data_IF_637849271609
#
_entry.id   IF_637849271609
#
_cell.length_a   1.000
_cell.length_b   1.000
_cell.length_c   1.000
_cell.angle_alpha   90.00
_cell.angle_beta   90.00
_cell.angle_gamma   90.00
#
_symmetry.space_group_name_H-M   'P 1'
#
loop_
_entity.id
_entity.type
_entity.pdbx_description
1 polymer ?
#
# COMPACT_ATOMS: atom_id res chain seq x y z
N UNK A 1 -14.65 5.66 18.81
CA UNK A 1 -14.31 4.74 19.34
C UNK A 1 -13.02 3.76 18.00
N UNK A 2 -11.64 4.15 18.14
CA UNK A 2 -10.49 4.20 17.33
C UNK A 2 -10.32 2.96 17.09
N UNK A 3 -10.68 1.90 16.43
CA UNK A 3 -10.27 0.51 16.42
C UNK A 3 -8.80 0.73 16.52
N UNK A 4 -8.42 -0.80 17.24
CA UNK A 4 -7.10 -0.70 17.36
C UNK A 4 -6.29 -1.13 15.85
N UNK A 5 -5.87 -0.38 15.22
CA UNK A 5 -5.55 -0.15 13.96
C UNK A 5 -4.12 -0.74 14.02
N UNK A 6 -3.24 -0.94 15.01
CA UNK A 6 -2.22 -1.57 15.28
C UNK A 6 -2.13 -2.92 15.95
N UNK A 7 -3.37 -3.32 15.75
CA UNK A 7 -3.38 -4.39 16.20
C UNK A 7 -3.99 -5.45 14.94
N UNK A 8 -4.25 -4.69 13.83
CA UNK A 8 -5.05 -5.15 12.23
C UNK A 8 -4.20 -6.21 11.68
N UNK A 9 -4.58 -7.22 10.48
CA UNK A 9 -4.18 -8.02 10.21
C UNK A 9 -2.85 -7.38 9.26
N UNK A 10 -3.13 -6.28 8.37
CA UNK A 10 -2.35 -5.06 7.98
C UNK A 10 -1.02 -4.62 8.22
N UNK A 11 -1.33 -4.68 9.54
CA UNK A 11 0.00 -3.71 11.14
C UNK A 11 0.61 -5.28 11.10
N UNK A 12 -0.22 -6.35 11.48
CA UNK A 12 0.85 -7.32 11.80
C UNK A 12 1.54 -8.33 10.86
N UNK A 13 0.99 -7.99 9.41
CA UNK A 13 1.57 -8.77 7.80
C UNK A 13 3.05 -7.44 7.43
N UNK A 14 2.70 -6.31 7.72
CA UNK A 14 3.74 -5.08 7.41
C UNK A 14 4.75 -4.91 8.17
N UNK A 15 4.56 -5.22 9.58
CA UNK A 15 5.44 -5.87 10.54
C UNK A 15 6.72 -6.83 10.19
N UNK A 16 6.20 -8.15 10.10
CA UNK A 16 6.50 -9.12 9.51
C UNK A 16 7.37 -9.09 8.94
N UNK A 17 7.01 -8.42 7.77
CA UNK A 17 7.99 -8.16 6.26
C UNK A 17 9.31 -7.11 6.08
N UNK A 18 8.53 -6.08 6.83
CA UNK A 18 9.49 -4.70 7.27
C UNK A 18 10.48 -4.30 8.35
N UNK A 19 9.72 -4.97 9.74
CA UNK A 19 10.29 -4.31 10.69
C UNK A 19 11.94 -4.85 10.65
N UNK A 20 12.03 -5.93 10.49
CA UNK A 20 13.70 -6.40 10.76
C UNK A 20 14.67 -6.12 9.38
N UNK A 21 13.98 -6.04 8.30
CA UNK A 21 15.11 -6.11 6.94
C UNK A 21 14.94 -4.40 6.47
N UNK A 22 14.07 -4.18 6.84
CA UNK A 22 13.66 -2.60 6.24
C UNK A 22 13.04 -1.80 7.10
N UNK A 23 13.64 -1.26 8.58
CA UNK A 23 13.15 -0.37 9.92
C UNK A 23 12.83 0.82 9.19
N UNK A 24 13.33 1.28 8.55
CA UNK A 24 12.97 3.03 7.98
C UNK A 24 11.46 2.94 7.30
N UNK A 25 11.58 1.55 6.25
CA UNK A 25 10.38 1.58 5.67
C UNK A 25 9.02 1.00 6.47
N UNK A 26 9.49 0.52 7.09
CA UNK A 26 8.39 -0.01 8.20
C UNK A 26 8.42 1.54 9.41
N UNK A 27 9.28 2.31 9.56
CA UNK A 27 8.50 3.59 10.11
C UNK A 27 7.57 4.61 9.03
N UNK A 28 8.05 4.52 8.16
CA UNK A 28 7.44 4.97 7.04
C UNK A 28 5.86 4.45 6.71
N UNK A 29 5.86 3.59 6.48
CA UNK A 29 4.84 2.64 6.53
C UNK A 29 3.65 2.81 8.30
N UNK A 30 4.25 3.20 8.87
CA UNK A 30 3.61 3.54 10.49
C UNK A 30 2.88 4.41 10.07
N UNK A 31 4.10 5.77 9.48
CA UNK A 31 3.52 7.19 9.33
C UNK A 31 2.42 7.71 7.93
N UNK A 32 2.58 7.09 6.98
CA UNK A 32 1.47 6.74 6.40
C UNK A 32 -0.35 6.21 6.43
N UNK A 33 0.07 5.07 7.48
CA UNK A 33 -0.87 4.48 8.23
C UNK A 33 -1.46 5.73 8.86
N UNK A 34 -0.56 6.43 9.73
CA UNK A 34 -0.97 7.60 10.68
C UNK A 34 -2.24 8.60 9.89
N UNK A 35 -1.60 8.94 8.81
CA UNK A 35 -1.63 10.29 7.98
C UNK A 35 -3.20 9.65 7.19
N UNK A 36 -3.44 8.27 6.88
CA UNK A 36 -4.43 7.72 6.69
C UNK A 36 -5.82 7.51 7.75
N UNK A 37 -5.57 7.26 8.78
CA UNK A 37 -6.58 7.76 9.52
C UNK A 37 -7.12 9.33 9.76
N UNK A 38 -5.99 10.08 9.17
CA UNK A 38 -6.41 11.24 9.62
C UNK A 38 -7.24 11.92 8.06
N UNK A 39 -6.49 11.15 6.94
CA UNK A 39 -7.74 11.76 5.73
C UNK A 39 -8.91 11.58 5.80
N UNK A 40 -8.90 9.97 6.26
CA UNK A 40 -10.08 9.63 6.08
C UNK A 40 -11.39 9.90 6.79
N UNK A 41 -10.91 10.31 7.87
CA UNK A 41 -11.86 11.20 9.06
C UNK A 41 -12.79 12.35 7.97
N UNK A 42 -11.62 13.20 7.30
CA UNK A 42 -12.04 14.60 6.44
C UNK A 42 -12.77 14.13 4.96
N UNK A 43 -12.47 13.09 4.83
CA UNK A 43 -12.69 12.33 3.17
C UNK A 43 -14.38 12.11 3.04
N UNK A 44 -14.45 11.42 4.22
CA UNK A 44 -15.79 10.43 4.82
C UNK A 44 -15.56 9.21 3.71
N UNK A 45 -14.59 8.92 3.26
CA UNK A 45 -14.19 7.47 2.90
C UNK A 45 -14.26 6.24 3.58
N UNK A 46 -13.79 5.14 3.11
CA UNK A 46 -13.33 4.06 3.54
C UNK A 46 -12.13 4.02 4.43
N UNK A 47 -12.30 3.68 5.41
CA UNK A 47 -11.30 4.25 6.93
C UNK A 47 -10.04 3.20 6.82
N UNK A 48 -11.05 1.80 6.82
CA UNK A 48 -10.34 0.60 7.01
C UNK A 48 -9.93 -0.04 5.92
N UNK A 49 -9.72 0.40 4.95
CA UNK A 49 -9.61 -0.10 3.30
C UNK A 49 -8.11 1.04 2.82
N UNK A 50 -8.48 2.17 3.34
CA UNK A 50 -7.49 3.29 3.30
C UNK A 50 -6.21 3.02 4.12
N UNK A 51 -6.43 2.64 5.05
CA UNK A 51 -5.70 2.13 6.40
C UNK A 51 -4.91 0.99 6.41
N UNK A 52 -5.57 -0.26 5.82
CA UNK A 52 -4.73 -1.18 5.09
C UNK A 52 -3.88 -0.99 4.05
N UNK A 53 -4.64 -0.49 3.13
CA UNK A 53 -3.71 -0.19 2.09
C UNK A 53 -2.44 0.80 2.06
N UNK A 54 -2.75 1.80 3.33
CA UNK A 54 -1.42 2.69 3.59
C UNK A 54 -0.72 1.53 4.46
N UNK A 55 -1.21 0.89 5.02
CA UNK A 55 0.13 0.30 6.14
C UNK A 55 1.23 -0.93 4.97
N UNK A 56 0.12 -1.50 4.31
CA UNK A 56 0.84 -2.54 3.30
C UNK A 56 1.48 -1.63 1.99
N UNK A 57 1.47 -0.37 1.68
CA UNK A 57 1.93 -0.10 0.26
C UNK A 57 3.52 -0.23 0.03
N UNK A 58 4.10 0.11 0.66
CA UNK A 58 5.70 -0.54 0.41
C UNK A 58 6.05 -2.06 1.19
N UNK A 59 5.25 -2.86 1.31
CA UNK A 59 5.27 -4.29 1.68
C UNK A 59 6.29 -5.02 0.64
N UNK A 60 6.00 -4.55 -0.63
CA UNK A 60 6.95 -5.37 -1.70
C UNK A 60 8.32 -4.43 -1.90
N UNK A 61 8.94 -4.17 -0.77
CA UNK A 61 10.05 -4.08 -0.85
C UNK A 61 10.95 -4.88 -0.25
N UNK A 62 10.06 -5.70 0.89
CA UNK A 62 10.95 -7.09 1.61
C UNK A 62 11.25 -7.60 0.73
N UNK A 63 12.63 -8.00 1.55
CA UNK A 63 13.94 -8.63 -0.08
C UNK A 63 13.10 -10.13 -0.16
N UNK A 64 12.10 -10.75 0.39
CA UNK A 64 11.41 -12.21 -0.16
C UNK A 64 10.57 -11.89 -1.08
N UNK A 65 10.15 -11.06 -0.93
CA UNK A 65 8.54 -10.57 -1.90
C UNK A 65 9.45 -9.88 -3.28
N UNK A 66 10.65 -9.54 -3.53
CA UNK A 66 10.86 -9.09 -4.82
C UNK A 66 11.08 -9.99 -5.88
N UNK A 67 10.38 -10.11 -6.99
CA UNK A 67 10.18 -10.91 -8.36
C UNK A 67 10.37 -9.77 -9.48
N UNK A 68 10.27 -8.80 -9.73
CA UNK A 68 10.37 -7.79 -10.51
C UNK A 68 11.10 -6.45 -10.10
N UNK A 69 11.34 -5.99 -9.09
CA UNK A 69 11.95 -5.09 -8.60
C UNK A 69 10.96 -3.77 -8.48
N UNK A 70 9.92 -4.17 -8.54
CA UNK A 70 8.60 -2.72 -8.70
C UNK A 70 7.99 -3.24 -7.65
N UNK A 71 8.28 -2.55 -6.68
CA UNK A 71 7.49 -2.74 -5.08
C UNK A 71 6.05 -2.70 -5.28
N UNK A 72 5.53 -1.86 -6.05
CA UNK A 72 3.74 -1.81 -6.34
C UNK A 72 3.24 -3.42 -6.63
N UNK A 73 3.75 -3.84 -7.83
CA UNK A 73 3.24 -4.73 -8.57
C UNK A 73 3.87 -5.94 -7.34
N UNK A 74 4.97 -6.50 -7.24
CA UNK A 74 5.63 -7.38 -6.26
C UNK A 74 4.11 -7.31 -4.46
N UNK A 75 4.54 -6.37 -3.94
CA UNK A 75 3.64 -6.56 -3.11
C UNK A 75 2.15 -6.52 -3.06
N UNK A 76 1.50 -6.51 -4.46
CA UNK A 76 -0.11 -6.38 -4.69
C UNK A 76 0.18 -8.04 -5.20
N UNK A 77 0.45 -8.72 -5.68
CA UNK A 77 1.00 -9.99 -5.87
C UNK A 77 1.10 -10.91 -4.33
N UNK A 78 2.33 -10.17 -3.98
CA UNK A 78 2.05 -11.12 -2.56
C UNK A 78 0.99 -11.20 -1.60
N UNK A 79 0.18 -9.78 -1.38
CA UNK A 79 -0.49 -9.93 -1.23
C UNK A 79 -2.05 -10.28 -1.50
N UNK A 80 -2.66 -11.03 -2.66
CA UNK A 80 -3.16 -11.40 -3.69
C UNK A 80 -2.78 -13.01 -2.96
N UNK A 81 -1.71 -13.79 -3.57
CA UNK A 81 -1.46 -14.86 -4.00
C UNK A 81 -1.46 -15.78 -2.34
N UNK A 82 -0.11 -14.67 -1.41
CA UNK A 82 0.10 -15.61 -0.07
C UNK A 82 -1.31 -15.35 0.73
N UNK A 83 -2.13 -14.00 0.66
CA UNK A 83 -2.74 -13.73 1.87
C UNK A 83 -4.44 -13.75 1.42
N UNK A 84 -4.68 -13.98 0.13
CA UNK A 84 -6.65 -13.67 -0.19
C UNK A 84 -6.57 -12.18 -0.13
N UNK A 85 -5.75 -11.43 -0.03
CA UNK A 85 -6.19 -10.31 -0.10
C UNK A 85 -7.50 -9.72 -0.73
N UNK A 86 -8.27 -8.69 0.22
CA UNK A 86 -9.10 -8.08 -0.98
C UNK A 86 -9.34 -7.19 -1.98
N UNK A 87 -9.79 -7.13 -3.20
CA UNK A 87 -8.97 -7.06 -4.47
C UNK A 87 -9.21 -5.55 -4.14
N UNK A 88 -9.50 -4.63 -3.37
CA UNK A 88 -9.87 -3.12 -3.40
C UNK A 88 -8.48 -3.00 -2.60
N UNK A 89 -7.97 -3.59 -1.81
CA UNK A 89 -6.07 -3.55 -0.84
C UNK A 89 -5.38 -3.65 -2.34
N UNK A 90 -5.58 -4.96 -2.69
CA UNK A 90 -4.27 -5.00 -3.86
C UNK A 90 -4.27 -4.10 -4.87
N UNK A 91 -5.53 -3.71 -5.85
CA UNK A 91 -5.57 -2.66 -6.49
C UNK A 91 -4.77 -1.14 -6.01
N UNK A 92 -5.03 -0.47 -4.48
CA UNK A 92 -4.39 0.67 -3.81
C UNK A 92 -2.89 -0.01 -3.90
N UNK A 93 -2.56 -1.11 -3.28
CA UNK A 93 -1.31 -1.13 -3.16
C UNK A 93 -0.52 -1.45 -4.31
N UNK A 94 -1.01 -1.89 -5.41
CA UNK A 94 -0.15 -2.20 -7.26
C UNK A 94 -0.49 -0.95 -7.64
N UNK A 95 -1.28 0.65 -7.18
CA UNK A 95 -1.82 1.85 -8.23
C UNK A 95 -0.85 3.11 -7.37
N UNK A 96 -0.40 2.84 -6.25
CA UNK A 96 -0.05 4.25 -4.77
C UNK A 96 0.92 4.70 -5.40
N UNK A 97 1.11 6.09 -5.76
CA UNK A 97 2.01 7.07 -5.83
C UNK A 97 2.19 6.91 -6.83
N UNK A 98 1.63 7.07 -8.04
CA UNK A 98 1.69 6.98 -9.70
C UNK A 98 2.62 6.09 -9.94
N UNK A 99 2.33 4.65 -9.06
CA UNK A 99 2.67 3.41 -9.64
C UNK A 99 2.42 3.10 -11.37
N UNK A 100 1.69 3.73 -12.27
CA UNK A 100 0.86 3.23 -13.38
C UNK A 100 2.41 3.91 -14.14
N UNK A 101 2.71 5.24 -14.25
CA UNK A 101 3.88 6.03 -14.87
C UNK A 101 5.20 5.03 -14.75
N UNK A 102 5.27 5.05 -13.22
CA UNK A 102 6.52 4.26 -13.06
C UNK A 102 7.05 2.49 -13.67
N UNK A 103 5.53 1.81 -13.83
CA UNK A 103 5.61 1.00 -14.86
C UNK A 103 5.39 1.07 -15.46
N UNK A 104 5.04 1.72 -16.74
CA UNK A 104 5.10 2.44 -18.06
C UNK A 104 6.63 1.91 -18.64
N UNK A 105 7.24 2.95 -17.87
CA UNK A 105 9.25 3.08 -17.96
C UNK A 105 9.93 1.59 -17.63
N UNK A 106 9.05 0.92 -17.04
CA UNK A 106 9.90 -0.18 -16.43
C UNK A 106 9.55 -1.52 -17.61
N UNK A 107 8.63 -0.85 -18.62
CA UNK A 107 7.73 -2.16 -19.21
C UNK A 107 6.90 -2.83 -18.91
N UNK A 108 6.31 -2.60 -17.67
CA UNK A 108 5.66 -3.12 -16.56
C UNK A 108 4.25 -2.95 -16.87
N UNK A 109 3.75 -1.24 -17.18
CA UNK A 109 2.25 -1.44 -17.48
C UNK A 109 1.55 -1.97 -17.91
N UNK A 110 1.42 -2.53 -18.77
CA UNK A 110 0.46 -3.90 -19.39
C UNK A 110 0.33 -4.12 -18.11
N UNK A 111 0.79 -4.88 -17.57
CA UNK A 111 0.89 -6.33 -16.82
C UNK A 111 0.25 -5.51 -14.98
N UNK A 112 0.96 -4.43 -14.92
CA UNK A 112 0.17 -3.76 -13.98
C UNK A 112 -1.01 -3.53 -13.93
N UNK A 113 -1.81 -3.19 -14.93
CA UNK A 113 -2.81 -2.97 -15.08
C UNK A 113 -4.28 -3.81 -16.29
N UNK A 114 -3.74 -4.87 -16.62
CA UNK A 114 -4.03 -6.14 -16.53
C UNK A 114 -4.18 -7.17 -14.98
N UNK A 115 -3.24 -7.26 -14.64
CA UNK A 115 -3.62 -7.60 -12.85
C UNK A 115 -4.09 -6.85 -12.14
N UNK A 116 -4.06 -5.36 -11.35
CA UNK A 116 -4.43 -4.76 -10.59
C UNK A 116 -4.69 -3.40 -11.50
N UNK A 117 -6.33 -3.57 -11.84
CA UNK A 117 -6.62 -2.37 -12.69
C UNK A 117 -6.65 -1.08 -11.50
N UNK A 118 -6.62 0.26 -11.70
CA UNK A 118 -6.51 1.24 -10.81
C UNK A 118 -8.00 1.20 -10.33
N UNK A 119 -8.62 1.67 -9.02
CA UNK A 119 -9.73 1.70 -8.47
C UNK A 119 -10.56 3.06 -9.14
N UNK A 120 -11.48 2.43 -9.45
CA UNK A 120 -12.79 3.86 -9.50
C UNK A 120 -13.14 4.64 -8.76
N UNK A 121 -12.62 4.45 -7.34
CA UNK A 121 -13.00 5.20 -6.24
C UNK A 121 -11.83 6.27 -6.41
N UNK A 122 -11.61 7.01 -7.15
CA UNK A 122 -10.35 8.13 -7.24
C UNK A 122 -10.03 8.79 -5.95
N UNK A 123 -11.21 8.92 -5.16
CA UNK A 123 -10.66 9.50 -3.66
C UNK A 123 -9.91 8.44 -2.69
N UNK A 124 -9.82 7.25 -2.94
CA UNK A 124 -9.09 6.69 -2.48
C UNK A 124 -7.50 6.62 -2.27
N UNK A 125 -8.17 6.77 -4.34
CA UNK A 125 -6.38 6.38 -4.63
C UNK A 125 -5.74 7.51 -4.37
N UNK A 126 -6.30 8.78 -4.19
CA UNK A 126 -5.66 10.34 -4.09
C UNK A 126 -5.25 10.38 -2.98
N UNK A 127 -5.92 9.98 -1.94
CA UNK A 127 -5.77 10.06 -0.61
C UNK A 127 -4.82 9.43 -0.19
N UNK A 128 -3.96 7.53 -0.73
CA UNK A 128 -3.57 6.99 -0.75
C UNK A 128 -2.04 7.62 -0.71
N UNK A 129 -1.88 8.11 -2.02
CA UNK A 129 -0.96 8.80 -2.45
C UNK A 129 -0.41 10.04 -2.07
N UNK A 130 -1.79 10.65 -1.67
CA UNK A 130 -1.39 11.79 -0.51
C UNK A 130 -0.78 11.62 1.02
N UNK A 131 -1.03 10.83 1.49
CA UNK A 131 -0.32 10.16 2.87
C UNK A 131 0.82 9.60 2.64
N UNK A 132 1.31 9.27 1.88
CA UNK A 132 2.64 8.37 0.80
C UNK A 132 3.55 9.18 0.70
N UNK A 133 2.83 11.27 -0.09
CA UNK A 133 3.80 11.42 -0.47
C UNK A 133 3.86 12.72 0.28
N UNK A 134 3.07 12.86 1.98
CA UNK A 134 3.14 13.73 2.56
C UNK A 134 3.61 13.48 3.73
N UNK A 135 4.14 12.02 3.77
CA UNK A 135 4.48 11.16 4.81
C UNK A 135 6.36 11.35 4.59
N UNK A 136 7.10 12.26 5.51
CA UNK A 136 8.74 12.06 5.37
C UNK A 136 9.14 10.52 5.71
N UNK A 137 9.88 9.95 5.18
CA UNK A 137 10.76 9.40 5.56
C UNK A 137 11.47 9.05 6.31
N UNK A 138 11.72 9.40 7.61
CA UNK A 138 12.94 9.45 8.69
C UNK A 138 13.93 8.86 7.50
#
# INVERSE_FOLDING_TARGET
>A
MVADHESSWAWRLARSELELPLPRRWAHSQGVGRAAIEVAARLDCDTELLVASAILHDVGYAPRLVVTGFHPLDGARFLRDEHEADQRVTRLVANHTFALLEADERELGVQLAAEFPILDDHVLVDALTYCDMTTTPD
#
